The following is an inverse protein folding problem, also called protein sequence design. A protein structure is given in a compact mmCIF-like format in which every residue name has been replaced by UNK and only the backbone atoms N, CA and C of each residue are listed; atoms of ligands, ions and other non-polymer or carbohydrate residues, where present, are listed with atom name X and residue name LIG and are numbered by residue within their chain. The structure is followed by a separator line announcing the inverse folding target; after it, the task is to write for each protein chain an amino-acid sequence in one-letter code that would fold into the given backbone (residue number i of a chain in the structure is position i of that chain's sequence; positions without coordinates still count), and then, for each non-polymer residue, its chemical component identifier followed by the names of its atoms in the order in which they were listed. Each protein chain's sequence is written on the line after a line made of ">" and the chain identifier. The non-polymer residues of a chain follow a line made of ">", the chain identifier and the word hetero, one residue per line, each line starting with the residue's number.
data_IF_386454087379
#
_entry.id   IF_386454087379
#
_cell.length_a   1.000
_cell.length_b   1.000
_cell.length_c   1.000
_cell.angle_alpha   90.00
_cell.angle_beta   90.00
_cell.angle_gamma   90.00
#
_symmetry.space_group_name_H-M   'P 1'
#
loop_
_entity.id
_entity.type
_entity.pdbx_description
1 polymer ?
#
# COMPACT_ATOMS: atom_id res chain seq x y z
N UNK A 1 -22.94 6.41 19.51
CA UNK A 1 -22.79 7.38 17.78
C UNK A 1 -23.44 6.13 16.89
N UNK A 2 -24.48 5.71 17.29
CA UNK A 2 -24.96 4.78 16.47
C UNK A 2 -26.06 5.26 14.87
N UNK A 3 -25.93 6.11 14.44
CA UNK A 3 -26.77 7.15 13.33
C UNK A 3 -25.55 8.18 12.83
N UNK A 4 -24.21 7.76 13.01
CA UNK A 4 -23.65 8.68 12.18
C UNK A 4 -23.42 7.98 11.16
N UNK A 5 -23.06 8.68 9.74
CA UNK A 5 -23.09 8.32 8.74
C UNK A 5 -21.65 9.29 8.17
N UNK A 6 -20.68 8.30 7.17
CA UNK A 6 -19.26 9.24 6.58
C UNK A 6 -19.60 9.49 5.09
N UNK A 7 -19.35 11.14 5.07
CA UNK A 7 -19.43 11.51 3.67
C UNK A 7 -18.24 11.81 3.60
N UNK A 8 -17.66 11.20 1.89
CA UNK A 8 -16.66 11.40 1.68
C UNK A 8 -16.37 12.40 0.66
N UNK A 9 -16.16 13.59 0.15
CA UNK A 9 -16.06 14.28 -0.91
C UNK A 9 -14.84 14.09 -1.50
N UNK A 10 -14.43 13.52 -3.03
CA UNK A 10 -13.60 13.75 -3.38
C UNK A 10 -12.54 14.82 -3.77
N UNK A 11 -11.07 15.20 -3.45
CA UNK A 11 -10.18 16.15 -3.58
C UNK A 11 -10.19 16.32 -5.55
N UNK A 12 -9.54 17.53 -5.28
CA UNK A 12 -9.82 18.19 -7.13
C UNK A 12 -8.55 16.85 -7.86
N UNK A 13 -8.86 16.85 -9.18
CA UNK A 13 -8.21 16.38 -10.05
C UNK A 13 -7.43 14.78 -9.41
N UNK A 14 -8.47 14.16 -8.56
CA UNK A 14 -7.72 12.66 -7.76
C UNK A 14 -8.28 11.66 -9.07
N UNK A 15 -9.56 12.04 -10.03
CA UNK A 15 -8.79 11.21 -11.03
C UNK A 15 -7.72 11.41 -11.99
N UNK A 16 -7.03 11.70 -11.63
CA UNK A 16 -5.57 11.33 -12.42
C UNK A 16 -4.95 10.06 -12.16
N UNK A 17 -5.26 9.60 -11.03
CA UNK A 17 -4.75 9.06 -9.79
C UNK A 17 -5.31 7.82 -9.45
N UNK A 18 -6.86 8.28 -9.26
CA UNK A 18 -7.56 6.91 -8.49
C UNK A 18 -8.90 6.96 -9.73
N UNK A 19 -9.10 5.64 -10.22
CA UNK A 19 -10.67 5.72 -10.51
C UNK A 19 -11.47 5.18 -10.08
N UNK A 20 -12.83 6.04 -9.90
CA UNK A 20 -13.85 6.16 -9.02
C UNK A 20 -14.66 5.13 -9.29
N UNK A 21 -14.85 4.42 -10.27
CA UNK A 21 -16.01 3.69 -10.97
C UNK A 21 -15.16 2.28 -10.12
N UNK A 22 -14.03 1.86 -10.33
CA UNK A 22 -12.95 0.73 -9.94
C UNK A 22 -13.46 0.87 -7.92
N UNK A 23 -13.27 1.82 -7.80
CA UNK A 23 -13.24 2.18 -6.05
C UNK A 23 -14.42 1.58 -6.03
N UNK A 24 -15.82 2.41 -6.34
CA UNK A 24 -17.44 1.60 -5.74
C UNK A 24 -17.02 0.45 -6.06
N UNK A 25 -16.88 -0.22 -7.21
CA UNK A 25 -16.89 -1.72 -7.38
C UNK A 25 -16.11 -2.43 -6.53
N UNK A 26 -15.30 -2.02 -6.31
CA UNK A 26 -13.95 -2.64 -5.16
C UNK A 26 -14.83 -2.87 -3.45
N UNK A 27 -15.30 -1.25 -2.88
CA UNK A 27 -15.91 -1.01 -1.97
C UNK A 27 -16.70 -2.29 -1.78
N UNK A 28 -18.01 -2.44 -3.06
CA UNK A 28 -18.86 -3.65 -3.12
C UNK A 28 -18.73 -5.11 -2.78
N UNK A 29 -17.62 -5.41 -3.38
CA UNK A 29 -16.55 -6.52 -3.11
C UNK A 29 -16.51 -6.77 -2.02
N UNK A 30 -15.47 -5.92 -1.29
CA UNK A 30 -15.21 -5.76 -0.18
C UNK A 30 -15.73 -5.62 1.19
N UNK A 31 -17.11 -5.64 0.98
CA UNK A 31 -18.54 -5.46 1.32
C UNK A 31 -19.30 -6.93 1.63
N UNK A 32 -19.36 -7.63 0.22
CA UNK A 32 -19.55 -8.94 -0.06
C UNK A 32 -18.86 -9.20 0.67
N UNK A 33 -17.59 -9.63 1.47
CA UNK A 33 -16.38 -10.19 2.19
C UNK A 33 -16.81 -10.17 3.66
N UNK A 34 -17.30 -8.83 3.60
CA UNK A 34 -17.45 -8.22 5.31
C UNK A 34 -16.63 -7.46 5.48
N UNK A 35 -15.17 -6.85 4.57
CA UNK A 35 -14.16 -6.09 4.76
C UNK A 35 -14.35 -4.84 4.70
N UNK A 36 -15.34 -3.84 4.44
CA UNK A 36 -15.43 -2.71 4.75
C UNK A 36 -16.79 -2.49 5.07
N UNK A 37 -17.06 -0.99 5.37
CA UNK A 37 -18.51 -1.06 5.94
C UNK A 37 -19.90 -0.96 4.79
N UNK A 38 -20.79 -0.52 5.20
CA UNK A 38 -22.15 -0.52 4.24
C UNK A 38 -21.87 0.83 3.60
N UNK A 39 -21.83 0.74 2.01
CA UNK A 39 -22.04 2.08 0.99
C UNK A 39 -23.62 2.04 1.28
N UNK A 40 -24.03 3.75 1.66
CA UNK A 40 -25.42 3.83 1.76
C UNK A 40 -25.53 4.29 0.53
N UNK A 41 -24.88 5.04 -0.36
CA UNK A 41 -25.08 5.99 -1.58
C UNK A 41 -23.78 6.81 -2.60
N UNK A 42 -23.92 6.73 -3.43
CA UNK A 42 -22.42 7.24 -4.09
C UNK A 42 -23.40 8.97 -4.94
N UNK A 43 -22.16 10.05 -5.04
CA UNK A 43 -22.66 11.07 -5.85
C UNK A 43 -21.54 11.57 -6.88
N UNK A 44 -21.52 12.45 -7.46
CA UNK A 44 -20.72 12.75 -8.46
C UNK A 44 -19.14 12.51 -8.37
N UNK A 45 -19.13 13.36 -6.86
CA UNK A 45 -17.99 14.01 -6.55
C UNK A 45 -18.11 13.27 -4.68
N UNK A 46 -18.37 12.41 -4.59
CA UNK A 46 -18.00 11.31 -3.47
C UNK A 46 -19.09 10.40 -3.42
N UNK A 47 -19.11 9.79 -1.92
CA UNK A 47 -19.29 8.36 -1.52
C UNK A 47 -19.87 8.72 -0.11
N UNK A 48 -20.73 8.22 0.75
CA UNK A 48 -21.69 8.06 1.75
C UNK A 48 -21.46 6.60 2.51
N UNK A 49 -20.88 6.34 3.44
CA UNK A 49 -20.87 5.11 3.75
C UNK A 49 -20.68 4.90 5.47
N UNK A 50 -21.39 3.93 5.57
CA UNK A 50 -20.98 3.57 7.44
C UNK A 50 -20.26 3.90 8.34
N UNK A 51 -20.41 4.78 9.17
CA UNK A 51 -18.92 4.88 10.04
C UNK A 51 -18.59 4.14 10.74
N UNK A 52 -17.33 3.81 10.84
CA UNK A 52 -17.00 2.73 11.34
C UNK A 52 -16.40 2.99 12.85
N UNK A 53 -16.74 2.10 14.10
CA UNK A 53 -16.52 2.37 15.68
C UNK A 53 -14.93 2.27 15.60
N UNK A 54 -13.87 2.85 16.20
CA UNK A 54 -13.21 2.32 16.68
C UNK A 54 -12.24 3.84 16.56
N UNK A 55 -11.00 3.15 16.64
CA UNK A 55 -9.92 4.76 16.49
C UNK A 55 -8.90 4.26 15.50
N UNK A 56 -8.75 5.02 14.92
CA UNK A 56 -7.28 5.12 13.73
C UNK A 56 -5.98 5.12 14.51
N UNK A 57 -4.78 3.95 13.97
CA UNK A 57 -3.70 3.76 14.70
C UNK A 57 -2.82 5.11 14.35
N UNK A 58 -2.11 5.15 15.23
CA UNK A 58 -0.43 5.92 14.57
C UNK A 58 0.34 5.00 14.86
N UNK A 59 1.71 5.26 14.06
CA UNK A 59 2.65 4.60 13.84
C UNK A 59 3.25 3.86 15.10
N UNK A 60 3.26 4.25 16.17
CA UNK A 60 3.62 3.65 17.64
C UNK A 60 2.52 2.41 17.95
N UNK A 61 1.03 2.38 17.30
CA UNK A 61 0.68 1.09 17.60
C UNK A 61 0.31 0.45 16.55
N UNK A 62 1.07 0.40 15.52
CA UNK A 62 0.66 -0.52 14.39
C UNK A 62 2.10 -1.42 14.91
N UNK A 63 3.09 -0.96 15.71
CA UNK A 63 4.51 -1.53 15.93
C UNK A 63 3.59 -2.81 17.26
N UNK A 64 2.75 -2.79 18.08
CA UNK A 64 2.19 -3.36 19.10
C UNK A 64 1.80 -4.53 18.85
N UNK A 65 2.73 -5.97 18.89
CA UNK A 65 2.40 -7.06 19.27
C UNK A 65 0.97 -7.70 18.82
N UNK A 66 -0.03 -7.28 19.65
CA UNK A 66 -1.39 -7.57 19.50
C UNK A 66 -2.30 -7.10 18.30
N UNK A 67 -1.32 -5.62 18.52
CA UNK A 67 -2.18 -5.20 17.03
C UNK A 67 -1.60 -5.62 15.96
N UNK A 68 0.06 -5.23 15.35
CA UNK A 68 0.77 -5.96 14.47
C UNK A 68 -0.18 -7.66 13.99
N UNK A 69 -0.35 -8.76 15.33
CA UNK A 69 -0.97 -9.59 14.51
C UNK A 69 -2.26 -9.31 14.07
N UNK A 70 -3.28 -8.72 14.89
CA UNK A 70 -4.71 -8.27 14.64
C UNK A 70 -4.48 -7.94 12.39
N UNK A 71 -3.69 -7.20 12.22
CA UNK A 71 -3.38 -6.25 11.15
C UNK A 71 -2.92 -7.25 10.01
N UNK A 72 -2.34 -8.15 10.41
CA UNK A 72 -1.24 -9.28 9.26
C UNK A 72 -2.96 -10.10 9.12
N UNK A 73 -3.98 -10.65 10.05
CA UNK A 73 -4.77 -11.39 10.13
C UNK A 73 -6.13 -10.99 8.96
N UNK A 74 -6.15 -9.92 9.14
CA UNK A 74 -7.11 -8.59 8.55
C UNK A 74 -6.28 -8.56 7.24
N UNK A 75 -5.25 -8.59 6.90
CA UNK A 75 -4.79 -8.22 5.63
C UNK A 75 -4.75 -9.88 4.81
N UNK A 76 -4.69 -10.81 5.30
CA UNK A 76 -4.77 -11.87 4.76
C UNK A 76 -6.08 -12.59 4.37
N UNK A 77 -7.12 -11.76 5.61
CA UNK A 77 -8.26 -12.52 4.97
C UNK A 77 -8.43 -11.12 3.68
N UNK A 78 -8.46 -10.16 3.26
CA UNK A 78 -8.65 -9.28 2.21
C UNK A 78 -7.58 -10.08 0.85
N UNK A 79 -6.63 -10.49 1.30
CA UNK A 79 -5.94 -11.19 -0.07
C UNK A 79 -6.20 -12.77 -0.58
N UNK A 80 -7.28 -12.86 0.42
CA UNK A 80 -8.42 -14.61 0.13
C UNK A 80 -9.10 -14.04 -0.59
N UNK A 81 -9.69 -12.80 -0.85
CA UNK A 81 -10.89 -12.74 -1.66
C UNK A 81 -10.46 -12.71 -3.50
N UNK A 82 -10.98 -13.71 -4.25
CA UNK A 82 -10.84 -14.45 -5.47
C UNK A 82 -12.14 -14.01 -6.18
N UNK A 83 -11.81 -13.53 -7.44
CA UNK A 83 -12.29 -12.95 -8.62
C UNK A 83 -13.31 -14.70 -9.33
N UNK A 84 -14.41 -14.19 -9.90
CA UNK A 84 -14.98 -15.50 -10.58
C UNK A 84 -13.84 -15.83 -12.01
N UNK A 85 -13.29 -16.49 -12.62
CA UNK A 85 -12.13 -16.45 -13.86
C UNK A 85 -11.31 -16.24 -13.93
N UNK A 86 -10.72 -15.60 -15.03
CA UNK A 86 -9.39 -15.78 -15.07
C UNK A 86 -8.41 -14.84 -14.10
N UNK A 87 -7.21 -14.97 -13.52
CA UNK A 87 -6.83 -14.28 -12.38
C UNK A 87 -6.32 -12.77 -13.28
N UNK A 88 -6.83 -11.45 -12.08
CA UNK A 88 -6.55 -10.41 -13.28
C UNK A 88 -4.89 -10.23 -13.37
N UNK A 89 -4.47 -9.43 -13.51
CA UNK A 89 -2.79 -8.70 -14.21
C UNK A 89 -3.25 -7.22 -12.88
N UNK A 90 -1.35 -7.95 -12.04
CA UNK A 90 -1.56 -7.13 -11.09
C UNK A 90 -1.45 -5.46 -11.83
N UNK A 91 -1.64 -4.70 -10.97
CA UNK A 91 -1.98 -3.20 -11.45
C UNK A 91 -0.97 -2.70 -11.48
N UNK A 92 -0.07 -2.67 -10.61
CA UNK A 92 1.63 -2.10 -10.01
C UNK A 92 2.12 -1.96 -11.22
N UNK A 93 2.46 -1.93 -12.50
CA UNK A 93 3.11 -1.11 -13.38
C UNK A 93 2.58 -0.77 -14.08
N UNK A 94 1.39 -1.15 -14.61
CA UNK A 94 0.85 -0.12 -15.39
C UNK A 94 0.52 1.16 -14.96
N UNK A 95 -0.22 1.27 -13.56
CA UNK A 95 -0.07 2.76 -12.56
C UNK A 95 1.42 3.40 -12.45
N UNK A 96 2.35 2.70 -12.74
CA UNK A 96 3.60 3.16 -12.36
C UNK A 96 3.90 3.79 -13.61
N UNK A 97 3.70 3.19 -14.34
CA UNK A 97 4.22 3.64 -16.38
C UNK A 97 3.41 5.10 -16.20
N UNK A 98 1.87 4.92 -15.61
CA UNK A 98 1.08 6.02 -16.08
C UNK A 98 1.74 7.36 -14.98
N UNK A 99 1.81 6.97 -14.07
CA UNK A 99 2.37 7.67 -13.38
C UNK A 99 4.16 8.54 -13.84
N UNK A 100 4.93 7.53 -14.33
CA UNK A 100 5.81 8.11 -14.90
C UNK A 100 5.46 9.28 -15.56
N UNK A 101 4.65 8.25 -17.00
CA UNK A 101 4.45 9.37 -18.22
C UNK A 101 3.74 10.86 -18.10
N UNK A 102 3.05 11.03 -16.76
CA UNK A 102 2.29 11.78 -16.19
C UNK A 102 3.91 13.03 -16.00
N UNK A 103 4.91 12.38 -14.89
CA UNK A 103 6.19 13.23 -14.30
C UNK A 103 6.84 13.29 -15.51
N UNK A 104 6.86 12.61 -16.82
CA UNK A 104 7.68 13.21 -17.71
C UNK A 104 7.17 13.75 -18.36
N UNK A 105 6.09 14.19 -18.72
CA UNK A 105 5.61 14.78 -19.86
C UNK A 105 4.97 16.40 -19.39
N UNK A 106 4.19 16.34 -17.87
CA UNK A 106 3.73 17.95 -17.54
C UNK A 106 4.36 18.38 -16.33
N UNK A 107 5.20 17.54 -15.56
CA UNK A 107 5.98 17.40 -14.63
C UNK A 107 7.54 17.82 -14.66
N UNK A 108 7.75 19.18 -14.72
CA UNK A 108 9.30 19.71 -14.84
C UNK A 108 10.17 19.21 -13.89
N UNK A 109 10.77 18.21 -14.23
CA UNK A 109 12.11 17.58 -12.62
C UNK A 109 13.09 18.34 -12.73
N UNK A 110 13.29 19.49 -13.32
CA UNK A 110 14.52 20.52 -12.99
C UNK A 110 13.98 21.40 -11.98
N UNK A 111 12.82 21.44 -11.19
CA UNK A 111 12.26 21.93 -9.94
C UNK A 111 12.90 21.97 -9.27
N UNK A 112 13.90 20.74 -8.48
CA UNK A 112 15.06 20.49 -7.60
C UNK A 112 15.63 19.28 -8.23
N UNK A 113 17.14 20.20 -7.81
CA UNK A 113 18.29 19.14 -7.84
C UNK A 113 18.18 17.77 -6.90
N UNK A 114 16.95 17.63 -5.97
CA UNK A 114 17.16 16.44 -5.18
C UNK A 114 16.42 15.45 -5.53
N UNK A 115 15.31 15.80 -6.95
CA UNK A 115 14.74 15.11 -7.56
C UNK A 115 15.57 14.52 -8.75
N UNK A 116 15.58 12.68 -8.81
CA UNK A 116 16.16 12.14 -10.19
C UNK A 116 15.76 12.51 -11.42
N UNK A 117 16.99 12.78 -12.36
CA UNK A 117 16.50 12.63 -13.41
C UNK A 117 15.46 11.90 -14.35
N UNK A 118 14.56 12.55 -15.14
CA UNK A 118 14.15 11.40 -16.12
C UNK A 118 14.57 9.95 -16.38
N UNK A 119 15.52 10.27 -17.34
CA UNK A 119 16.37 9.57 -17.69
C UNK A 119 16.60 8.24 -16.46
N UNK A 120 17.23 8.53 -15.22
CA UNK A 120 17.20 7.80 -14.21
C UNK A 120 16.40 7.15 -13.91
N UNK A 121 14.86 7.69 -13.91
CA UNK A 121 13.73 7.42 -13.44
C UNK A 121 13.31 6.54 -14.04
N UNK A 122 13.27 6.52 -15.78
CA UNK A 122 12.93 5.79 -16.91
C UNK A 122 13.75 4.15 -16.47
N UNK A 123 15.17 4.05 -16.38
CA UNK A 123 15.56 3.05 -16.23
C UNK A 123 15.55 2.19 -14.97
N UNK A 124 15.33 3.04 -13.79
CA UNK A 124 14.93 2.39 -12.76
C UNK A 124 13.67 1.32 -12.56
N UNK A 125 12.72 2.28 -13.41
CA UNK A 125 10.99 1.85 -13.26
C UNK A 125 11.64 0.60 -14.32
N UNK A 126 12.13 0.75 -15.19
CA UNK A 126 12.55 -1.29 -16.35
C UNK A 126 13.18 -1.51 -15.35
N UNK A 127 14.03 -1.92 -14.87
CA UNK A 127 14.97 -2.49 -13.77
C UNK A 127 14.04 -2.77 -12.48
N UNK A 128 13.08 -1.96 -11.74
CA UNK A 128 12.58 -2.69 -11.00
C UNK A 128 11.16 -3.89 -11.97
N UNK A 129 10.80 -3.33 -12.80
CA UNK A 129 10.10 -4.46 -13.72
C UNK A 129 10.40 -5.35 -13.89
N UNK A 130 11.52 -5.29 -14.37
CA UNK A 130 12.40 -6.86 -14.47
C UNK A 130 12.93 -7.45 -13.67
N UNK A 131 13.51 -6.45 -12.58
CA UNK A 131 13.86 -8.06 -11.05
C UNK A 131 12.15 -8.68 -10.41
N UNK A 132 11.71 -7.49 -10.11
CA UNK A 132 10.41 -7.89 -9.06
C UNK A 132 9.52 -8.75 -9.92
N UNK A 133 8.88 -8.46 -11.45
CA UNK A 133 8.51 -9.35 -12.11
C UNK A 133 9.12 -10.77 -11.58
N UNK A 134 10.05 -11.25 -11.73
CA UNK A 134 11.06 -13.07 -11.69
C UNK A 134 10.85 -13.38 -9.89
N UNK A 135 10.29 -12.54 -9.28
CA UNK A 135 9.89 -13.00 -7.47
C UNK A 135 8.89 -14.14 -7.62
N UNK A 136 7.85 -13.98 -8.41
CA UNK A 136 7.07 -15.03 -8.51
C UNK A 136 6.05 -14.97 -7.17
N UNK A 137 5.93 -13.43 -6.51
CA UNK A 137 4.74 -13.10 -5.89
C UNK A 137 3.64 -13.12 -6.39
N UNK A 138 2.38 -13.73 -5.49
CA UNK A 138 0.89 -14.27 -5.98
C UNK A 138 0.26 -12.93 -6.20
N UNK A 139 -0.58 -12.77 -7.46
CA UNK A 139 -1.24 -11.43 -7.42
C UNK A 139 -2.87 -12.33 -6.78
N UNK A 140 -2.98 -10.97 -5.73
CA UNK A 140 -4.41 -11.00 -5.17
C UNK A 140 -4.92 -9.53 -4.59
N UNK A 141 -6.10 -9.52 -4.04
CA UNK A 141 -6.92 -8.60 -3.91
C UNK A 141 -5.88 -8.10 -2.94
N UNK A 142 -5.81 -6.57 -3.28
CA UNK A 142 -4.98 -5.63 -2.08
C UNK A 142 -5.67 -4.42 -1.99
N UNK A 143 -4.98 -4.07 -0.68
CA UNK A 143 -5.24 -2.59 -0.13
C UNK A 143 -4.71 -1.16 -1.19
N UNK A 144 -3.08 -1.90 -1.19
CA UNK A 144 -2.31 -0.81 -1.48
C UNK A 144 -1.90 0.16 -1.17
N UNK A 145 -2.47 0.88 -0.25
CA UNK A 145 -2.15 1.73 0.62
C UNK A 145 -3.01 1.96 2.13
N UNK A 146 -1.92 0.90 2.86
CA UNK A 146 -2.02 0.21 4.27
C UNK A 146 -1.24 1.36 5.51
N UNK A 147 -1.42 2.23 5.65
CA UNK A 147 -1.14 3.56 6.28
C UNK A 147 -1.92 3.51 7.57
N UNK A 148 -1.23 3.98 8.41
CA UNK A 148 -1.52 3.52 9.98
C UNK A 148 -3.32 4.08 10.10
N UNK A 149 -3.35 5.43 9.67
CA UNK A 149 -4.63 6.01 9.88
C UNK A 149 -6.31 5.07 9.21
N UNK A 150 -5.42 4.39 8.11
CA UNK A 150 -6.22 3.82 7.35
C UNK A 150 -6.90 2.30 8.06
N UNK A 151 -6.33 2.13 9.61
CA UNK A 151 -6.85 0.86 10.38
C UNK A 151 -7.27 1.52 11.56
N UNK A 152 -8.17 0.93 11.56
CA UNK A 152 -9.06 1.29 13.00
C UNK A 152 -9.50 0.41 13.92
N UNK A 153 -8.97 0.35 14.92
CA UNK A 153 -8.89 -0.83 16.16
C UNK A 153 -10.17 -0.26 16.84
N UNK A 154 -10.93 -1.16 16.87
CA UNK A 154 -12.15 -1.51 17.47
C UNK A 154 -11.79 -2.40 19.22
N UNK A 155 -11.45 -1.32 20.25
CA UNK A 155 -11.02 -1.96 21.39
C UNK A 155 -12.28 -3.14 22.06
N UNK A 156 -13.58 -2.83 21.99
CA UNK A 156 -14.72 -3.46 22.51
C UNK A 156 -15.02 -4.67 21.88
N UNK A 157 -14.55 -4.93 20.30
CA UNK A 157 -14.48 -5.97 19.54
C UNK A 157 -13.27 -6.78 19.62
N UNK A 158 -12.23 -6.05 20.12
CA UNK A 158 -11.01 -6.76 19.99
C UNK A 158 -10.18 -7.05 18.38
N UNK A 159 -10.82 -5.98 17.45
CA UNK A 159 -10.39 -6.17 16.36
C UNK A 159 -10.26 -5.39 15.62
N UNK A 160 -9.45 -4.95 14.26
CA UNK A 160 -9.36 -4.51 13.58
C UNK A 160 -9.88 -4.66 12.18
N UNK A 161 -10.02 -3.22 11.53
CA UNK A 161 -10.70 -3.10 9.94
C UNK A 161 -9.88 -1.71 9.45
N UNK A 162 -10.10 -2.08 7.88
CA UNK A 162 -9.22 -1.37 7.27
C UNK A 162 -10.51 -0.28 6.14
N UNK A 163 -9.97 1.36 5.85
CA UNK A 163 -10.65 1.76 5.15
C UNK A 163 -9.65 2.61 4.54
N UNK A 164 -10.84 3.30 3.12
CA UNK A 164 -9.73 4.40 2.11
C UNK A 164 -9.58 3.18 1.36
N UNK A 165 -10.28 2.67 0.27
CA UNK A 165 -9.96 1.45 -0.52
C UNK A 165 -9.60 1.91 -1.98
N UNK A 166 -9.47 3.41 -1.99
CA UNK A 166 -9.59 4.00 -2.96
C UNK A 166 -8.27 3.48 -4.37
N UNK A 167 -7.32 3.26 -3.41
CA UNK A 167 -6.11 2.25 -4.46
C UNK A 167 -6.65 1.12 -4.40
N UNK A 168 -7.20 0.38 -4.06
CA UNK A 168 -7.35 -1.20 -3.80
C UNK A 168 -7.63 -1.96 -4.80
N UNK A 169 -7.41 -3.33 -5.19
CA UNK A 169 -6.81 -3.78 -6.38
C UNK A 169 -6.15 -5.25 -6.56
N UNK A 170 -6.71 -5.44 -7.66
CA UNK A 170 -5.53 -7.12 -8.07
C UNK A 170 -3.87 -6.35 -7.85
N UNK A 171 -2.96 -6.69 -6.82
CA UNK A 171 -1.88 -6.37 -6.94
C UNK A 171 -0.44 -7.63 -6.62
N UNK A 172 0.41 -7.71 -6.51
CA UNK A 172 1.50 -8.27 -5.83
C UNK A 172 1.47 -8.62 -4.30
N UNK A 173 1.10 -9.77 -3.77
CA UNK A 173 0.89 -9.75 -2.46
C UNK A 173 2.23 -9.28 -1.84
N UNK A 174 3.35 -9.46 -2.13
CA UNK A 174 4.44 -8.94 -1.50
C UNK A 174 4.70 -7.35 -1.75
N UNK A 175 4.15 -6.77 -2.90
CA UNK A 175 3.70 -5.45 -2.49
C UNK A 175 3.06 -4.85 -1.63
N UNK A 176 1.86 -5.21 -1.01
CA UNK A 176 0.80 -4.66 -0.58
C UNK A 176 1.83 -4.96 0.91
N UNK A 177 2.54 -5.94 1.42
CA UNK A 177 3.23 -6.08 2.81
C UNK A 177 4.37 -5.37 2.42
N UNK A 178 5.09 -4.81 1.54
CA UNK A 178 6.29 -4.51 1.99
C UNK A 178 5.46 -2.58 1.85
N UNK A 179 4.62 -2.42 1.14
CA UNK A 179 4.24 -0.96 1.22
C UNK A 179 3.44 -0.66 2.97
N UNK A 180 2.89 -1.76 3.28
CA UNK A 180 2.48 -1.91 4.76
C UNK A 180 3.70 -1.58 5.92
N UNK A 181 4.58 -2.19 5.64
CA UNK A 181 5.59 -2.52 6.46
C UNK A 181 6.46 -0.58 6.06
N UNK A 182 6.96 -0.02 5.02
CA UNK A 182 7.09 1.40 4.97
C UNK A 182 6.69 2.64 5.59
N UNK A 183 5.36 2.19 5.97
CA UNK A 183 4.14 3.22 6.42
C UNK A 183 4.63 3.09 7.73
N UNK A 184 5.19 1.97 8.14
CA UNK A 184 5.62 1.98 10.12
C UNK A 184 6.55 3.83 10.22
N UNK A 185 7.46 3.85 9.09
CA UNK A 185 8.50 4.91 9.26
C UNK A 185 7.19 6.45 9.34
N UNK A 186 5.80 6.39 9.16
CA UNK A 186 5.02 7.34 8.92
C UNK A 186 5.21 8.39 7.80
N UNK A 187 4.76 9.53 7.99
CA UNK A 187 4.06 10.24 6.95
C UNK A 187 4.36 12.20 6.77
N UNK A 188 3.67 11.95 7.87
CA UNK A 188 4.05 13.75 7.82
C UNK A 188 5.72 13.62 8.79
N UNK A 189 6.07 13.04 9.67
CA UNK A 189 7.58 12.93 10.47
C UNK A 189 7.95 11.49 10.13
N UNK A 190 8.54 11.20 8.62
CA UNK A 190 9.10 10.20 7.93
C UNK A 190 10.23 10.19 8.84
N UNK A 191 10.39 8.69 9.47
CA UNK A 191 11.30 8.19 10.21
C UNK A 191 11.67 6.58 9.91
N UNK A 192 12.72 6.46 8.81
CA UNK A 192 12.90 4.76 8.76
C UNK A 192 13.27 4.13 9.73
N UNK A 193 14.18 4.93 10.84
CA UNK A 193 14.60 3.69 11.99
C UNK A 193 13.17 3.31 12.36
N UNK A 194 12.11 3.61 12.12
CA UNK A 194 10.91 2.50 12.71
C UNK A 194 10.65 1.73 11.86
N UNK A 195 10.88 1.71 10.55
CA UNK A 195 11.01 0.24 9.61
C UNK A 195 11.37 -0.89 10.05
N UNK A 196 9.74 -2.04 10.24
CA UNK A 196 10.17 -3.02 10.97
C UNK A 196 11.48 -3.83 10.86
N UNK A 197 11.97 -4.27 12.30
CA UNK A 197 13.17 -5.17 12.28
C UNK A 197 13.09 -6.54 11.69
N UNK A 198 14.01 -7.45 11.30
CA UNK A 198 13.62 -8.89 10.70
C UNK A 198 13.41 -9.89 11.83
N UNK A 199 12.85 -9.94 12.92
CA UNK A 199 12.41 -10.30 13.77
C UNK A 199 11.03 -9.90 14.39
N UNK A 200 10.46 -8.98 13.80
CA UNK A 200 9.44 -7.98 13.75
C UNK A 200 8.55 -8.82 12.19
N UNK A 201 8.94 -8.60 10.97
CA UNK A 201 9.04 -8.73 10.25
C UNK A 201 8.66 -10.24 9.76
N UNK A 202 9.72 -11.26 10.39
CA UNK A 202 8.93 -12.81 10.35
C UNK A 202 8.02 -12.83 11.45
N UNK A 203 7.83 -12.51 12.38
CA UNK A 203 6.70 -12.76 13.18
C UNK A 203 5.26 -12.84 12.54
N UNK A 204 5.17 -11.24 12.11
CA UNK A 204 4.25 -10.75 11.29
C UNK A 204 4.03 -11.61 9.97
N UNK A 205 4.67 -11.68 9.16
CA UNK A 205 4.70 -13.05 8.17
C UNK A 205 4.03 -14.37 8.87
N UNK A 206 4.63 -14.80 9.40
CA UNK A 206 4.24 -16.14 10.12
C UNK A 206 2.74 -16.12 10.25
N UNK A 207 1.93 -14.89 11.01
CA UNK A 207 0.94 -14.65 11.44
C UNK A 207 0.05 -14.72 10.21
N UNK A 208 0.33 -13.95 9.47
CA UNK A 208 0.27 -14.01 7.81
C UNK A 208 -0.10 -15.03 7.04
N UNK A 209 0.78 -15.62 7.01
CA UNK A 209 0.84 -17.24 6.18
C UNK A 209 0.00 -18.06 7.04
N UNK A 210 0.12 -18.27 7.94
CA UNK A 210 -0.95 -19.03 8.93
C UNK A 210 -2.09 -18.70 8.29
N UNK A 211 -2.69 -17.86 8.75
CA UNK A 211 -4.02 -16.99 8.56
C UNK A 211 -4.40 -17.42 7.09
N UNK A 212 -3.55 -16.83 5.64
CA UNK A 212 -3.85 -17.29 4.76
C UNK A 212 -4.41 -19.18 4.50
N UNK A 213 -3.36 -19.63 5.28
CA UNK A 213 -2.95 -21.13 4.42
C UNK A 213 -4.05 -21.93 5.40
N UNK A 214 -4.80 -21.46 6.38
CA UNK A 214 -5.27 -22.24 7.93
C UNK A 214 -4.57 -23.10 8.38
N UNK A 215 -3.17 -23.31 7.91
CA UNK A 215 -2.14 -24.48 8.59
C UNK A 215 -0.65 -23.70 8.70
N UNK A 216 0.36 -24.24 9.77
CA UNK A 216 1.07 -23.92 10.33
C UNK A 216 2.47 -22.97 9.02
N UNK A 217 2.90 -22.39 9.20
CA UNK A 217 4.10 -21.87 8.31
C UNK A 217 5.39 -22.60 8.97
N UNK A 218 5.56 -23.06 7.28
CA UNK A 218 7.22 -23.32 7.57
C UNK A 218 8.08 -21.76 7.71
N UNK A 219 9.50 -21.93 7.93
CA UNK A 219 11.03 -21.07 7.72
C UNK A 219 10.65 -20.91 6.93
N UNK A 220 10.88 -21.99 5.80
CA UNK A 220 11.18 -21.43 4.32
C UNK A 220 10.18 -21.05 3.64
N UNK A 221 8.97 -20.75 3.79
CA UNK A 221 8.01 -19.94 3.21
C UNK A 221 8.26 -18.48 3.99
N UNK A 222 8.00 -18.43 5.25
CA UNK A 222 8.58 -17.45 6.12
C UNK A 222 9.48 -16.42 5.28
N UNK A 223 10.93 -17.05 5.12
CA UNK A 223 12.30 -16.66 4.42
C UNK A 223 11.68 -16.09 3.24
N UNK A 224 11.45 -16.91 2.55
CA UNK A 224 11.29 -16.24 0.98
C UNK A 224 9.92 -15.32 1.11
N UNK A 225 8.78 -14.70 1.93
CA UNK A 225 7.96 -13.89 1.90
C UNK A 225 8.69 -12.99 2.31
N UNK A 226 9.88 -13.02 3.40
CA UNK A 226 10.13 -11.69 3.61
C UNK A 226 11.28 -11.04 2.68
N UNK A 227 11.90 -12.09 1.94
CA UNK A 227 12.92 -11.41 0.71
C UNK A 227 11.69 -10.76 -0.03
N UNK A 228 11.15 -11.49 -0.88
CA UNK A 228 10.05 -10.91 -1.44
C UNK A 228 9.50 -9.39 -1.40
N UNK A 229 8.99 -9.18 -0.21
CA UNK A 229 8.30 -8.57 0.77
C UNK A 229 9.68 -6.87 0.70
N UNK A 230 11.06 -7.26 1.30
CA UNK A 230 11.55 -6.64 1.38
C UNK A 230 12.03 -5.43 -0.25
N UNK A 231 12.21 -6.70 -1.13
CA UNK A 231 12.32 -6.59 -2.57
C UNK A 231 11.15 -5.59 -3.49
N UNK A 232 10.30 -6.15 -3.12
CA UNK A 232 8.70 -5.14 -3.26
C UNK A 232 8.80 -3.66 -2.63
N UNK A 233 9.27 -3.57 -1.54
CA UNK A 233 9.27 -2.54 -0.79
C UNK A 233 9.62 -1.25 -1.49
N UNK A 234 10.92 -1.26 -2.31
CA UNK A 234 11.64 -1.04 -3.39
C UNK A 234 10.72 -0.03 -4.36
N UNK A 235 9.82 -1.16 -4.99
CA UNK A 235 8.65 -0.18 -5.61
C UNK A 235 7.64 0.39 -5.28
N UNK A 236 7.27 0.36 -3.83
CA UNK A 236 6.41 1.48 -2.48
C UNK A 236 7.10 2.30 -3.08
N UNK A 237 8.27 2.81 -2.42
CA UNK A 237 9.13 3.90 -2.44
C UNK A 237 9.39 4.68 -3.74
N UNK A 238 9.14 3.80 -4.34
CA UNK A 238 9.62 4.59 -6.10
C UNK A 238 7.58 4.90 -6.80
N UNK A 239 6.73 4.76 -6.19
CA UNK A 239 5.38 4.48 -6.52
C UNK A 239 5.04 5.75 -6.01
N UNK A 240 5.11 6.10 -4.57
CA UNK A 240 4.66 6.81 -4.10
C UNK A 240 5.25 8.27 -3.76
N UNK A 241 6.92 8.14 -4.60
CA UNK A 241 7.61 9.44 -5.10
C UNK A 241 7.07 9.83 -6.20
N UNK A 242 6.44 9.21 -7.36
CA UNK A 242 6.00 9.31 -8.69
C UNK A 242 4.92 10.19 -8.25
N UNK A 243 3.81 9.67 -7.29
CA UNK A 243 2.58 10.10 -6.67
C UNK A 243 2.61 11.32 -6.33
N UNK A 244 3.97 11.83 -5.40
CA UNK A 244 4.17 12.65 -4.78
C UNK A 244 4.52 13.97 -5.25
N UNK A 245 5.10 13.30 -6.57
CA UNK A 245 5.60 14.45 -7.56
C UNK A 245 4.13 14.81 -8.60
N UNK A 246 3.28 14.29 -9.06
CA UNK A 246 1.76 14.56 -9.47
C UNK A 246 1.33 14.89 -8.15
N UNK A 247 0.55 15.56 -7.18
CA UNK A 247 0.50 15.90 -6.07
C UNK A 247 0.67 17.45 -5.83
N UNK A 248 2.04 17.30 -6.23
CA UNK A 248 2.75 18.63 -5.47
C UNK A 248 2.43 19.77 -6.55
N UNK A 249 2.46 19.09 -8.06
CA UNK A 249 1.82 19.93 -9.08
C UNK A 249 0.19 20.36 -9.20
N UNK A 250 -0.65 19.62 -8.79
CA UNK A 250 -2.29 19.15 -8.97
C UNK A 250 -2.59 19.54 -7.74
N UNK A 251 -2.59 19.27 -6.48
CA UNK A 251 -3.27 19.16 -4.96
C UNK A 251 -3.35 20.71 -4.83
N UNK A 252 -4.09 20.51 -3.83
CA UNK A 252 -4.46 22.28 -3.03
C UNK A 252 -4.28 21.82 -1.60
N UNK A 253 -4.04 20.24 -1.27
CA UNK A 253 -3.57 20.06 0.17
C UNK A 253 -2.38 20.76 0.85
N UNK A 254 -2.22 21.43 1.73
CA UNK A 254 -1.66 21.96 2.62
C UNK A 254 -0.59 20.85 2.77
N UNK A 255 0.29 20.35 2.06
CA UNK A 255 1.64 19.00 2.31
C UNK A 255 2.54 19.15 1.55
N UNK A 256 3.79 19.33 2.14
CA UNK A 256 5.22 19.36 1.44
C UNK A 256 5.23 18.27 0.29
N UNK A 257 4.43 17.39 -0.80
CA UNK A 257 4.85 16.67 -1.56
C UNK A 257 6.33 16.46 -1.94
N UNK A 258 6.98 17.75 -2.66
CA UNK A 258 8.30 17.78 -3.05
C UNK A 258 9.14 16.74 -2.22
N UNK A 259 9.19 17.36 -0.93
CA UNK A 259 10.33 16.93 0.15
C UNK A 259 9.57 15.52 0.16
N UNK A 260 8.13 15.34 0.37
CA UNK A 260 7.72 13.64 0.54
C UNK A 260 8.47 12.47 -0.20
N UNK A 261 8.49 13.26 -1.86
CA UNK A 261 9.01 12.71 -2.98
C UNK A 261 10.16 12.39 -2.92
N UNK A 262 10.94 13.54 -2.48
CA UNK A 262 13.09 13.21 -2.25
C UNK A 262 12.78 12.28 -1.20
N UNK A 263 12.51 12.54 -0.17
CA UNK A 263 12.42 11.57 1.44
C UNK A 263 12.34 9.83 0.75
N UNK A 264 11.45 9.45 -0.10
CA UNK A 264 11.09 8.30 -0.78
C UNK A 264 12.13 7.55 -2.14
N UNK A 265 12.38 8.67 -2.78
CA UNK A 265 13.41 8.51 -3.85
C UNK A 265 14.98 7.92 -2.68
N UNK A 266 15.29 8.45 -2.26
CA UNK A 266 16.47 8.43 -1.12
C UNK A 266 16.75 7.57 -0.32
N UNK A 267 15.14 6.68 0.33
CA UNK A 267 15.43 5.64 0.49
C UNK A 267 15.27 4.77 -0.20
N UNK A 268 14.47 4.88 -1.20
CA UNK A 268 14.42 4.07 -2.26
C UNK A 268 16.03 3.66 -2.52
N UNK A 269 17.67 4.59 -3.12
CA UNK A 269 18.49 4.27 -3.30
C UNK A 269 19.04 3.85 -2.17
N UNK A 270 19.16 4.12 -1.41
CA UNK A 270 19.82 3.61 -0.05
C UNK A 270 19.25 2.27 0.55
N UNK A 271 18.28 1.73 0.12
CA UNK A 271 18.25 0.11 0.72
C UNK A 271 18.28 -0.61 -0.62
N UNK A 272 18.24 -0.21 -1.83
CA UNK A 272 18.35 -1.28 -3.02
C UNK A 272 19.78 -1.96 -2.72
N UNK A 273 21.01 -1.18 -2.63
CA UNK A 273 21.84 -2.61 -2.49
C UNK A 273 21.74 -3.78 -1.31
N UNK A 274 21.05 -3.42 -0.25
CA UNK A 274 21.06 -4.48 0.60
C UNK A 274 19.60 -5.80 0.36
N UNK A 275 18.76 -4.43 -0.38
CA UNK A 275 17.84 -5.45 -0.74
C UNK A 275 17.75 -6.61 -1.84
N UNK A 276 19.06 -5.94 -2.63
CA UNK A 276 19.29 -6.46 -3.81
C UNK A 276 20.13 -8.09 -3.27
N UNK A 277 20.60 -7.93 -2.40
CA UNK A 277 21.63 -9.03 -1.38
C UNK A 277 20.83 -10.49 -0.94
N UNK A 278 19.91 -9.58 -0.92
CA UNK A 278 18.77 -10.81 0.10
C UNK A 278 18.55 -12.30 -1.12
N UNK A 279 18.84 -13.36 -0.73
CA UNK A 279 18.86 -14.45 -1.23
C UNK A 279 17.36 -15.19 -0.87
N UNK A 280 16.59 -15.34 -1.97
CA UNK A 280 15.42 -15.73 -2.25
C UNK A 280 15.92 -17.48 -2.00
N UNK A 281 14.70 -18.07 -0.63
CA UNK A 281 15.48 -19.20 -0.59
C UNK A 281 15.12 -20.28 -1.55
N UNK A 282 15.80 -21.57 -1.80
CA UNK A 282 15.86 -22.30 -2.99
C UNK A 282 14.55 -23.37 -3.08
#
# INVERSE_FOLDING_TARGET
>A
MRDCVLVRVYGERTELLVDRENEVRNFQLLRAHGCAPRLYCTFQNGLCYEYMQGVALGPEHIREPQLFRLIALEMAKIHTIHTNGNLPKPTLWHKMHRYFTLVKDEINPSLSADVPKVEVLEQELAWLKEHLSQLESPVVFCHNDLLCKNIIYDSTKGHVRFIDYEYAGYNYQAFDIGNHFNEFAGVNEVDYCRYPAREIQLQWLRYYLEAQKGAAATPREVERLYAQVNKFALASHFFWALWALIQNQYSTISFDFLRYAVIRFNQYFKVKPQVLALEMPK
#
